data_IF_848860868630
#
_entry.id   IF_848860868630
#
_cell.length_a   1.000
_cell.length_b   1.000
_cell.length_c   1.000
_cell.angle_alpha   90.00
_cell.angle_beta   90.00
_cell.angle_gamma   90.00
#
_symmetry.space_group_name_H-M   'P 1'
#
loop_
_entity.id
_entity.type
_entity.pdbx_description
1 polymer ?
#
# COMPACT_ATOMS: atom_id res chain seq x y z
N UNK A 1 20.97 -9.47 -61.84
CA UNK A 1 20.80 -8.12 -61.43
C UNK A 1 19.91 -8.17 -60.11
N UNK A 2 20.48 -7.53 -59.36
CA UNK A 2 19.96 -7.91 -57.81
C UNK A 2 18.55 -7.00 -57.73
N UNK A 3 17.81 -7.32 -57.74
CA UNK A 3 15.87 -7.36 -57.86
C UNK A 3 15.92 -6.94 -55.27
N UNK A 4 16.17 -6.00 -55.61
CA UNK A 4 15.32 -5.01 -54.63
C UNK A 4 15.29 -6.15 -53.54
N UNK A 5 15.60 -5.88 -52.30
CA UNK A 5 15.43 -6.37 -51.19
C UNK A 5 14.60 -5.30 -50.21
N UNK A 6 13.43 -5.30 -50.61
CA UNK A 6 12.41 -4.40 -49.91
C UNK A 6 11.51 -5.37 -49.54
N UNK A 7 11.23 -5.58 -48.40
CA UNK A 7 10.34 -5.89 -47.56
C UNK A 7 10.63 -5.53 -46.03
N UNK A 8 11.33 -4.40 -45.73
CA UNK A 8 10.39 -3.54 -44.61
C UNK A 8 9.66 -4.72 -43.46
N UNK A 9 11.14 -4.81 -42.54
CA UNK A 9 10.60 -5.18 -41.35
C UNK A 9 9.20 -4.33 -40.24
N UNK A 10 8.48 -5.54 -40.71
CA UNK A 10 7.43 -5.16 -39.99
C UNK A 10 7.86 -6.64 -38.65
N UNK A 11 8.21 -6.38 -38.38
CA UNK A 11 8.24 -6.50 -36.49
C UNK A 11 7.14 -5.93 -36.28
N UNK A 12 5.47 -6.48 -36.55
CA UNK A 12 4.38 -6.37 -35.90
C UNK A 12 4.88 -6.29 -34.10
N UNK A 13 5.31 -5.35 -34.27
CA UNK A 13 4.83 -5.31 -32.53
C UNK A 13 3.71 -5.40 -32.37
N UNK A 14 3.24 -6.64 -31.93
CA UNK A 14 1.84 -6.75 -31.40
C UNK A 14 1.76 -5.43 -30.25
N UNK A 15 0.88 -4.55 -30.68
CA UNK A 15 0.26 -3.81 -28.90
C UNK A 15 0.53 -4.72 -27.95
N UNK A 16 1.27 -4.61 -27.19
CA UNK A 16 0.78 -5.51 -25.75
C UNK A 16 -0.70 -5.14 -25.23
N UNK A 17 -1.23 -6.77 -25.77
CA UNK A 17 -2.73 -6.38 -25.37
C UNK A 17 -2.82 -5.95 -23.58
N UNK A 18 -2.93 -4.85 -23.77
CA UNK A 18 -3.42 -4.18 -22.18
C UNK A 18 -4.02 -4.98 -21.46
N UNK A 19 -3.21 -5.83 -20.29
CA UNK A 19 -3.82 -7.00 -19.48
C UNK A 19 -5.09 -5.96 -18.96
N UNK A 20 -6.45 -6.22 -19.55
CA UNK A 20 -7.12 -5.49 -18.80
C UNK A 20 -6.90 -5.42 -17.00
N UNK A 21 -6.54 -4.26 -16.79
CA UNK A 21 -6.01 -3.12 -15.75
C UNK A 21 -7.08 -4.07 -14.62
N UNK A 22 -6.32 -5.03 -13.52
CA UNK A 22 -7.54 -5.52 -12.96
C UNK A 22 -8.40 -4.40 -12.22
N UNK A 23 -9.75 -4.57 -12.48
CA UNK A 23 -10.18 -3.50 -12.16
C UNK A 23 -10.61 -3.17 -10.95
N UNK A 24 -10.19 -1.90 -10.42
CA UNK A 24 -10.03 -1.62 -8.97
C UNK A 24 -11.51 -1.03 -8.94
N UNK A 25 -12.73 -1.76 -8.83
CA UNK A 25 -13.78 -0.70 -8.58
C UNK A 25 -14.21 0.76 -7.78
N UNK A 26 -13.10 0.54 -7.04
CA UNK A 26 -13.91 1.84 -6.35
C UNK A 26 -12.65 2.46 -5.18
N UNK A 27 -12.70 4.13 -5.01
CA UNK A 27 -11.03 4.26 -3.96
C UNK A 27 -11.32 3.30 -2.39
N UNK A 28 -10.09 3.95 -2.24
CA UNK A 28 -9.73 2.58 -0.92
C UNK A 28 -11.13 3.11 0.01
N UNK A 29 -11.27 1.85 1.14
CA UNK A 29 -12.48 1.93 1.54
C UNK A 29 -11.47 1.36 3.17
N UNK A 30 -11.19 1.42 4.13
CA UNK A 30 -11.56 1.41 5.88
C UNK A 30 -12.62 0.12 6.00
N UNK A 31 -12.58 -0.59 6.47
CA UNK A 31 -13.66 -1.59 6.86
C UNK A 31 -13.33 -1.81 8.50
N UNK A 32 -12.50 -1.55 9.27
CA UNK A 32 -12.36 -1.84 10.58
C UNK A 32 -11.73 -0.40 10.71
N UNK A 33 -12.09 -0.13 12.02
CA UNK A 33 -11.63 1.70 12.49
C UNK A 33 -10.09 0.86 13.90
N UNK A 34 -9.56 1.44 14.02
CA UNK A 34 -8.85 2.03 14.89
C UNK A 34 -9.37 2.00 16.77
N UNK A 35 -8.77 1.68 17.12
CA UNK A 35 -9.14 1.84 18.85
C UNK A 35 -7.68 2.45 19.83
N UNK A 36 -8.50 3.30 20.23
CA UNK A 36 -7.76 4.06 21.18
C UNK A 36 -7.00 2.76 22.15
N UNK A 37 -6.16 3.30 22.43
CA UNK A 37 -5.45 1.85 23.68
C UNK A 37 -4.42 2.68 24.50
N UNK A 38 -4.27 2.51 25.81
CA UNK A 38 -3.31 2.50 26.80
C UNK A 38 -2.31 1.25 27.02
N UNK A 39 -1.08 1.86 26.62
CA UNK A 39 0.29 0.74 26.40
C UNK A 39 1.15 0.98 27.56
N UNK A 40 1.91 -0.02 28.12
CA UNK A 40 2.94 0.40 29.21
C UNK A 40 4.27 0.53 28.71
N UNK A 41 4.99 1.20 28.81
CA UNK A 41 6.00 1.15 28.27
C UNK A 41 7.16 0.21 28.12
N UNK A 42 7.82 -0.02 27.32
CA UNK A 42 8.26 -1.35 26.67
C UNK A 42 7.56 -2.64 26.25
N UNK A 43 6.23 -2.62 26.26
CA UNK A 43 5.10 -3.23 25.73
C UNK A 43 4.87 -3.22 24.54
N UNK A 44 4.76 -4.11 23.51
CA UNK A 44 4.50 -4.26 22.09
C UNK A 44 3.53 -3.39 21.56
N UNK A 45 3.42 -2.12 20.69
CA UNK A 45 2.37 -1.75 19.91
C UNK A 45 1.74 -2.98 18.71
N UNK A 46 0.42 -3.01 18.93
CA UNK A 46 -0.02 -4.06 17.61
C UNK A 46 -1.15 -3.08 16.39
N UNK A 47 -1.19 -2.19 15.99
CA UNK A 47 -2.30 -1.60 15.41
C UNK A 47 -2.48 -2.15 14.18
N UNK A 48 -4.07 -2.87 13.54
CA UNK A 48 -4.60 -3.58 12.38
C UNK A 48 -5.73 -2.68 12.46
N UNK A 49 -5.66 -3.33 10.81
CA UNK A 49 -7.03 -2.65 10.19
C UNK A 49 -7.01 -3.76 8.38
N UNK A 50 -8.30 -3.27 7.84
CA UNK A 50 -8.82 -3.97 6.71
C UNK A 50 -8.95 -2.73 5.70
N UNK A 51 -8.73 -2.48 4.71
CA UNK A 51 -9.01 -2.23 3.10
C UNK A 51 -9.78 -2.62 2.36
N UNK A 52 -9.97 -2.58 1.62
CA UNK A 52 -10.94 -2.68 0.08
C UNK A 52 -10.61 -0.97 -0.47
N UNK A 53 -10.39 -1.79 -1.75
CA UNK A 53 -10.26 -3.23 -2.63
C UNK A 53 -9.29 -3.90 -2.39
N UNK A 54 -9.31 -5.58 -2.23
CA UNK A 54 -8.00 -6.18 -2.05
C UNK A 54 -6.81 -6.46 -2.75
N UNK A 55 -7.26 -6.37 -4.37
CA UNK A 55 -6.55 -7.06 -5.15
C UNK A 55 -6.13 -5.83 -6.16
N UNK A 56 -5.97 -4.50 -5.74
CA UNK A 56 -5.47 -3.63 -6.29
C UNK A 56 -4.43 -2.99 -6.20
N UNK A 57 -3.61 -3.28 -7.73
CA UNK A 57 -1.60 -2.90 -7.68
C UNK A 57 -1.56 -1.81 -7.42
N UNK A 58 -2.19 -0.97 -7.93
CA UNK A 58 -2.03 0.75 -7.24
C UNK A 58 -1.72 1.07 -6.18
N UNK A 59 -2.22 0.02 -4.99
CA UNK A 59 -2.88 0.30 -3.46
C UNK A 59 -1.50 0.36 -3.33
N UNK A 60 -1.82 2.21 -2.42
CA UNK A 60 -0.04 2.29 -1.40
C UNK A 60 -0.61 2.47 -0.46
N UNK A 61 -0.16 2.33 1.33
CA UNK A 61 -0.30 2.26 2.22
C UNK A 61 0.32 3.15 3.30
N UNK A 62 0.88 4.33 3.54
CA UNK A 62 0.80 5.12 4.58
C UNK A 62 0.67 5.35 5.96
N UNK A 63 1.53 5.16 6.81
CA UNK A 63 1.38 5.97 8.52
C UNK A 63 1.91 6.97 8.78
N UNK A 64 1.10 7.66 9.70
CA UNK A 64 1.62 8.56 10.41
C UNK A 64 1.05 8.95 11.71
N UNK A 65 2.52 9.23 12.37
CA UNK A 65 2.42 9.44 14.04
C UNK A 65 2.22 11.09 14.33
N UNK A 66 1.27 11.28 15.00
CA UNK A 66 1.25 12.65 14.65
C UNK A 66 1.25 14.16 13.64
N UNK A 67 0.86 13.25 12.39
CA UNK A 67 0.85 14.33 11.39
C UNK A 67 2.40 13.90 10.59
N UNK A 68 3.37 12.92 10.90
CA UNK A 68 5.06 12.58 10.39
C UNK A 68 4.86 11.37 10.04
N UNK A 69 5.38 10.81 8.64
CA UNK A 69 5.27 9.83 8.59
C UNK A 69 6.25 8.58 8.93
N UNK A 70 5.64 7.39 9.37
CA UNK A 70 6.49 6.76 10.34
C UNK A 70 7.04 5.92 9.57
N UNK A 71 8.29 5.53 9.43
CA UNK A 71 9.98 5.14 9.02
C UNK A 71 9.60 3.69 9.90
N UNK A 72 9.60 2.66 8.92
CA UNK A 72 10.45 1.21 9.12
C UNK A 72 11.49 1.21 9.55
N UNK A 73 11.60 0.70 10.71
CA UNK A 73 13.02 0.25 11.58
C UNK A 73 13.45 -0.74 12.32
N UNK A 74 14.22 -1.03 12.99
CA UNK A 74 14.61 -2.35 13.91
C UNK A 74 13.58 -2.63 14.81
N UNK A 75 12.53 -1.64 15.41
CA UNK A 75 11.61 -1.50 16.17
C UNK A 75 10.19 -1.88 15.43
N UNK A 76 10.34 -1.24 14.43
CA UNK A 76 8.93 -0.65 13.79
C UNK A 76 8.59 -1.43 12.38
N UNK A 77 7.44 -2.35 12.35
CA UNK A 77 7.10 -3.02 10.92
C UNK A 77 5.98 -2.60 10.77
N UNK A 78 5.91 -2.36 9.61
CA UNK A 78 4.66 -2.14 8.25
C UNK A 78 4.09 -3.40 7.70
N UNK A 79 3.16 -3.71 7.13
CA UNK A 79 2.66 -4.69 6.39
C UNK A 79 1.31 -4.50 6.05
N UNK A 80 1.34 -4.94 4.70
CA UNK A 80 -0.09 -4.66 3.67
C UNK A 80 0.21 -6.10 2.83
N UNK A 81 -0.96 -6.93 2.95
CA UNK A 81 -0.90 -8.44 2.50
C UNK A 81 -2.64 -8.61 2.07
N UNK A 82 -3.29 -8.72 0.73
CA UNK A 82 -4.61 -8.99 1.19
C UNK A 82 -5.62 -8.29 1.90
N UNK A 83 -5.76 -7.31 1.07
CA UNK A 83 -6.53 -6.13 2.33
C UNK A 83 -6.35 -6.12 4.02
N UNK A 84 -5.41 -6.75 4.31
CA UNK A 84 -4.97 -6.54 5.87
C UNK A 84 -3.53 -5.95 6.08
N UNK A 85 -4.03 -4.25 6.75
CA UNK A 85 -2.73 -3.24 7.11
C UNK A 85 -2.41 -3.84 8.62
N UNK A 86 -1.13 -3.95 8.97
CA UNK A 86 -0.69 -3.58 10.48
C UNK A 86 0.61 -2.70 10.79
N UNK A 87 1.05 -1.71 11.58
CA UNK A 87 1.85 -1.50 12.40
C UNK A 87 2.43 -2.05 13.46
N UNK A 88 3.72 -2.97 13.50
CA UNK A 88 3.64 -3.58 14.71
C UNK A 88 5.21 -2.21 15.59
N UNK A 89 5.49 -1.69 16.79
CA UNK A 89 6.17 -1.08 17.05
C UNK A 89 6.70 -1.94 18.72
N UNK A 90 8.08 -2.44 18.61
CA UNK A 90 8.34 -3.43 19.31
C UNK A 90 8.46 -2.35 20.86
N UNK A 91 8.77 -2.87 22.04
CA UNK A 91 9.08 -1.70 23.00
C UNK A 91 8.97 -0.93 23.36
N UNK A 92 7.53 -0.27 23.14
CA UNK A 92 7.24 0.82 23.46
C UNK A 92 7.96 2.17 24.12
N UNK A 93 8.04 3.26 23.84
CA UNK A 93 8.37 4.30 24.46
C UNK A 93 7.70 5.62 24.31
N UNK A 94 8.29 6.72 25.21
CA UNK A 94 7.08 7.65 25.49
C UNK A 94 7.13 8.60 23.86
N UNK A 95 7.67 8.27 23.39
CA UNK A 95 7.72 9.04 21.75
C UNK A 95 7.16 8.43 20.79
N UNK A 96 6.62 7.37 21.02
CA UNK A 96 5.71 6.10 20.19
C UNK A 96 4.45 6.84 21.05
N UNK A 97 4.02 7.44 21.68
CA UNK A 97 2.50 7.70 21.86
C UNK A 97 1.97 9.07 21.15
N UNK A 98 0.69 8.88 20.84
CA UNK A 98 0.19 9.95 20.09
C UNK A 98 -0.81 9.45 19.17
N UNK A 99 -1.32 10.35 18.34
CA UNK A 99 -2.42 9.87 17.22
C UNK A 99 -1.61 9.34 15.72
N UNK A 100 -2.35 8.05 15.78
CA UNK A 100 -1.58 7.12 14.60
C UNK A 100 -3.07 7.40 13.58
N UNK A 101 -2.83 7.94 12.04
CA UNK A 101 -3.34 7.85 10.57
C UNK A 101 -3.23 6.89 9.84
N UNK A 102 -3.73 6.44 9.50
CA UNK A 102 -3.11 5.36 7.92
C UNK A 102 -3.64 5.71 7.05
N UNK A 103 -3.45 6.55 5.87
CA UNK A 103 -4.02 6.70 4.75
C UNK A 103 -3.80 5.28 3.59
N UNK A 104 -4.87 5.07 2.94
CA UNK A 104 -4.63 4.08 1.90
C UNK A 104 -5.46 4.52 0.74
N UNK A 105 -4.12 4.90 -0.52
CA UNK A 105 -4.31 5.15 -1.65
C UNK A 105 -4.08 4.18 -3.38
N UNK A 106 -5.40 4.60 -4.28
CA UNK A 106 -5.32 4.30 -4.98
C UNK A 106 -5.29 5.02 -6.31
N UNK A 107 -5.37 4.43 -7.49
CA UNK A 107 -5.72 4.94 -8.78
C UNK A 107 -7.48 5.76 -9.27
N UNK A 108 -8.04 5.70 -7.94
CA UNK A 108 -9.16 6.10 -8.08
C UNK A 108 -9.54 7.22 -6.79
N UNK A 109 -8.46 7.29 -5.86
CA UNK A 109 -9.09 7.67 -4.67
C UNK A 109 -7.78 7.40 -3.49
N UNK A 110 -8.71 8.12 -2.19
CA UNK A 110 -7.67 7.82 -0.86
C UNK A 110 -8.81 8.21 0.02
N UNK A 111 -8.45 7.55 1.51
CA UNK A 111 -8.81 7.00 2.68
C UNK A 111 -7.94 7.29 3.69
#
# INVERSE_FOLDING_TARGET
GLQRIQQLEQSRIKPLEEVPDRECDFAPRFTEELHDREISEHEDIHLALKVEPVNDPTMEIEWFLNGHPVITGSRINKQYHFGFISLNILKAISEDSGTYVVRAKNALGEA
#
